data_IF_503157315456
#
_entry.id   IF_503157315456
#
_cell.length_a   1.000
_cell.length_b   1.000
_cell.length_c   1.000
_cell.angle_alpha   90.00
_cell.angle_beta   90.00
_cell.angle_gamma   90.00
#
_symmetry.space_group_name_H-M   'P 1'
#
loop_
_entity.id
_entity.type
_entity.pdbx_description
1 polymer ?
#
# COMPACT_ATOMS: atom_id res chain seq x y z
N UNK A 1 -25.09 -12.98 0.66
CA UNK A 1 -23.48 -12.88 0.74
C UNK A 1 -22.69 -12.69 1.70
N UNK A 2 -22.95 -12.15 3.09
CA UNK A 2 -22.42 -11.83 4.14
C UNK A 2 -22.02 -13.37 5.06
N UNK A 3 -23.09 -14.44 5.09
CA UNK A 3 -23.14 -15.36 5.47
C UNK A 3 -22.28 -16.36 5.15
N UNK A 4 -22.05 -16.65 3.78
CA UNK A 4 -21.47 -17.17 2.54
C UNK A 4 -19.87 -16.80 2.72
N UNK A 5 -19.61 -15.65 3.48
CA UNK A 5 -18.69 -14.84 3.42
C UNK A 5 -17.66 -15.29 5.00
N UNK A 6 -18.43 -15.81 5.77
CA UNK A 6 -17.90 -16.50 7.31
C UNK A 6 -18.12 -15.21 8.21
N UNK A 7 -18.46 -14.26 8.22
CA UNK A 7 -18.48 -12.89 8.82
C UNK A 7 -19.32 -13.35 10.50
N UNK A 8 -19.84 -13.95 10.01
CA UNK A 8 -21.11 -14.52 11.70
C UNK A 8 -20.25 -16.17 12.45
N UNK A 9 -19.06 -16.07 11.94
CA UNK A 9 -18.15 -17.29 12.64
C UNK A 9 -16.97 -16.95 13.11
N UNK A 10 -16.94 -15.53 13.01
CA UNK A 10 -15.65 -15.29 13.73
C UNK A 10 -15.06 -15.64 14.88
N UNK A 11 -14.41 -16.18 15.88
CA UNK A 11 -13.89 -16.19 16.72
C UNK A 11 -13.44 -14.95 17.30
N UNK A 12 -13.60 -14.89 19.10
CA UNK A 12 -13.20 -13.43 19.54
C UNK A 12 -11.41 -13.01 19.29
N UNK A 13 -10.74 -14.17 19.06
CA UNK A 13 -9.35 -13.78 18.93
C UNK A 13 -9.06 -13.37 17.50
N UNK A 14 -10.10 -13.64 15.99
CA UNK A 14 -10.00 -13.31 15.03
C UNK A 14 -10.20 -11.68 14.78
N UNK A 15 -11.82 -11.11 15.65
CA UNK A 15 -12.08 -9.84 16.08
C UNK A 15 -10.85 -9.40 16.65
N UNK A 16 -10.41 -9.56 17.56
CA UNK A 16 -9.36 -9.07 18.63
C UNK A 16 -7.95 -8.55 17.19
N UNK A 17 -7.65 -9.55 16.19
CA UNK A 17 -6.76 -9.37 15.41
C UNK A 17 -6.93 -8.56 14.28
N UNK A 18 -8.47 -8.29 13.30
CA UNK A 18 -8.44 -7.22 12.43
C UNK A 18 -8.67 -5.97 13.42
N UNK A 19 -9.28 -5.85 14.74
CA UNK A 19 -9.42 -4.73 15.55
C UNK A 19 -7.78 -3.87 15.88
N UNK A 20 -6.88 -4.69 15.80
CA UNK A 20 -5.33 -4.41 15.68
C UNK A 20 -5.06 -3.60 14.69
N UNK A 21 -5.33 -4.54 13.66
CA UNK A 21 -4.80 -4.25 12.36
C UNK A 21 -5.75 -3.04 12.07
N UNK A 22 -6.84 -2.74 12.14
CA UNK A 22 -7.28 -1.31 11.96
C UNK A 22 -6.82 -0.11 12.50
N UNK A 23 -6.70 -0.63 13.72
CA UNK A 23 -5.83 0.33 14.76
C UNK A 23 -4.62 0.59 14.11
N UNK A 24 -3.69 -0.11 13.38
CA UNK A 24 -2.28 0.06 13.05
C UNK A 24 -2.75 0.89 12.01
N UNK A 25 -3.70 0.10 10.82
CA UNK A 25 -3.30 0.88 9.70
C UNK A 25 -4.32 2.22 10.03
N UNK A 26 -5.38 2.51 10.90
CA UNK A 26 -6.12 3.61 10.74
C UNK A 26 -4.80 4.61 11.09
N UNK A 27 -3.85 4.16 12.66
CA UNK A 27 -2.91 5.17 12.87
C UNK A 27 -1.84 5.35 11.48
N UNK A 28 -1.68 5.02 10.49
CA UNK A 28 -0.89 4.73 9.58
C UNK A 28 -1.63 5.80 8.58
N UNK A 29 -3.28 5.60 8.86
CA UNK A 29 -3.62 6.48 7.65
C UNK A 29 -3.67 7.85 8.25
N UNK A 30 -4.19 8.18 9.78
CA UNK A 30 -4.16 9.62 10.14
C UNK A 30 -2.84 10.55 10.10
N UNK A 31 -1.49 9.71 10.23
CA UNK A 31 -0.06 9.95 9.79
C UNK A 31 0.15 10.64 8.36
N UNK A 32 -0.55 9.67 7.60
CA UNK A 32 -0.77 9.74 6.01
C UNK A 32 -1.57 10.83 5.39
N UNK A 33 -2.30 11.51 6.32
CA UNK A 33 -3.02 12.72 5.95
C UNK A 33 -2.84 13.70 6.31
N UNK A 34 -2.18 13.35 8.26
CA UNK A 34 -1.48 14.74 8.66
C UNK A 34 0.09 15.14 7.43
N UNK A 35 0.54 14.11 6.83
CA UNK A 35 1.75 14.70 5.80
C UNK A 35 1.26 15.08 4.71
N UNK A 36 0.14 14.78 3.88
CA UNK A 36 -0.63 15.38 2.53
C UNK A 36 -1.02 16.74 3.52
N UNK A 37 -1.68 17.02 4.44
CA UNK A 37 -1.69 18.44 5.20
C UNK A 37 -0.83 19.30 5.30
N UNK A 38 0.70 18.75 4.78
CA UNK A 38 1.97 19.97 5.48
C UNK A 38 3.02 19.89 4.56
N UNK A 39 2.85 18.79 3.81
CA UNK A 39 3.80 18.35 2.21
C UNK A 39 3.17 18.07 1.05
N UNK A 40 4.10 18.67 0.39
CA UNK A 40 3.61 18.16 -1.05
C UNK A 40 3.35 16.54 -1.55
N UNK A 41 2.40 16.21 -2.17
CA UNK A 41 1.81 15.02 -2.79
C UNK A 41 3.02 14.06 -3.03
N UNK A 42 3.89 14.86 -4.35
CA UNK A 42 5.03 14.45 -4.57
C UNK A 42 6.02 13.67 -3.33
N UNK A 43 6.21 14.76 -2.33
CA UNK A 43 6.81 14.16 -1.18
C UNK A 43 6.38 13.01 -0.39
N UNK A 44 5.02 13.23 -0.15
CA UNK A 44 4.39 12.10 0.60
C UNK A 44 4.58 10.58 -0.07
N UNK A 45 4.50 10.65 -1.54
CA UNK A 45 4.64 9.60 -2.24
C UNK A 45 6.06 9.33 -2.56
N UNK A 46 6.70 9.63 -2.33
CA UNK A 46 8.44 10.09 -2.51
C UNK A 46 8.89 9.38 -0.87
N UNK A 47 7.74 9.49 0.19
CA UNK A 47 8.33 8.64 1.59
C UNK A 47 8.04 7.71 1.47
N UNK A 48 6.52 7.47 0.86
CA UNK A 48 5.66 6.65 1.19
C UNK A 48 6.06 5.18 0.19
N UNK A 49 7.09 5.73 -0.75
CA UNK A 49 7.77 4.20 -1.44
C UNK A 49 8.75 3.59 -0.49
N UNK A 50 9.10 4.23 1.11
CA UNK A 50 10.03 2.87 1.70
C UNK A 50 8.89 2.12 2.29
N UNK A 51 7.76 2.19 2.16
CA UNK A 51 6.72 1.19 2.33
C UNK A 51 6.87 -0.37 1.96
N UNK A 52 7.22 -0.05 0.73
CA UNK A 52 7.94 -1.55 -0.08
C UNK A 52 8.74 -2.39 0.96
N UNK A 53 9.78 -1.26 1.41
CA UNK A 53 11.08 -1.69 2.06
C UNK A 53 10.64 -2.66 3.61
N UNK A 54 9.76 -1.67 4.24
CA UNK A 54 9.16 -2.17 5.47
C UNK A 54 8.64 -3.54 5.43
N UNK A 55 7.52 -3.30 4.58
CA UNK A 55 7.05 -4.38 4.47
C UNK A 55 7.77 -6.31 3.60
N UNK A 56 9.04 -5.99 2.71
CA UNK A 56 9.57 -6.89 2.67
C UNK A 56 10.68 -7.13 3.78
N UNK A 57 11.32 -6.50 4.53
CA UNK A 57 12.05 -6.70 5.82
C UNK A 57 11.35 -7.26 6.83
N UNK A 58 10.06 -7.06 7.04
CA UNK A 58 9.07 -7.55 7.83
C UNK A 58 8.23 -8.83 7.39
N UNK A 59 8.37 -9.32 6.12
CA UNK A 59 7.67 -10.21 5.32
C UNK A 59 9.20 -11.47 5.90
N UNK A 60 10.40 -10.97 5.66
CA UNK A 60 11.67 -11.94 6.23
C UNK A 60 11.47 -12.55 7.93
N UNK A 61 11.29 -11.09 8.67
CA UNK A 61 11.22 -11.22 9.76
C UNK A 61 10.19 -12.18 10.63
N UNK A 62 8.61 -11.76 10.05
CA UNK A 62 7.56 -12.28 10.21
C UNK A 62 6.73 -13.32 10.06
N UNK A 63 7.40 -13.58 8.66
CA UNK A 63 6.34 -14.17 7.75
C UNK A 63 7.12 -15.97 7.66
N UNK A 64 8.48 -15.36 7.87
CA UNK A 64 9.53 -16.57 7.39
C UNK A 64 10.03 -16.66 5.87
N UNK A 65 9.34 -15.78 4.82
CA UNK A 65 9.60 -15.41 3.98
C UNK A 65 11.17 -15.58 3.28
N UNK A 66 12.10 -16.50 2.70
CA UNK A 66 13.10 -16.46 2.35
C UNK A 66 13.59 -14.71 2.01
N UNK A 67 14.34 -14.60 2.86
CA UNK A 67 14.95 -13.03 2.52
C UNK A 67 15.82 -13.04 1.13
N UNK A 68 15.53 -12.57 -0.37
CA UNK A 68 16.06 -12.63 -1.72
C UNK A 68 16.59 -11.63 -1.59
N UNK A 69 17.86 -11.25 -1.95
CA UNK A 69 18.78 -9.85 -1.87
C UNK A 69 18.20 -9.49 -3.45
N UNK A 70 17.82 -10.56 -4.48
CA UNK A 70 17.28 -10.29 -5.56
C UNK A 70 16.07 -8.81 -5.57
N UNK A 71 15.08 -9.30 -4.93
CA UNK A 71 13.90 -8.54 -4.61
C UNK A 71 14.31 -7.03 -3.86
N UNK A 72 14.84 -7.57 -2.76
CA UNK A 72 15.65 -6.14 -2.42
C UNK A 72 16.29 -5.33 -3.37
N UNK A 73 16.92 -5.46 -3.96
CA UNK A 73 17.76 -4.56 -5.44
C UNK A 73 16.34 -4.21 -5.55
N UNK A 74 15.65 -5.26 -6.65
CA UNK A 74 14.51 -4.74 -7.11
C UNK A 74 13.32 -3.16 -6.79
N UNK A 75 13.18 -3.87 -5.27
CA UNK A 75 12.71 -2.76 -4.31
C UNK A 75 13.09 -1.10 -4.49
N UNK A 76 15.12 -1.52 -4.45
CA UNK A 76 15.70 -0.16 -4.55
C UNK A 76 15.47 0.15 -5.48
N UNK A 77 16.07 -0.42 -6.62
CA UNK A 77 16.09 -0.26 -8.14
C UNK A 77 14.47 0.73 -8.59
N UNK A 78 13.18 0.51 -8.22
CA UNK A 78 12.16 0.98 -7.92
C UNK A 78 12.02 2.49 -7.57
N UNK A 79 12.32 2.20 -6.02
CA UNK A 79 12.49 3.58 -5.38
C UNK A 79 13.43 4.61 -5.86
N UNK A 80 14.73 4.01 -6.32
CA UNK A 80 15.25 5.41 -7.36
C UNK A 80 14.55 5.87 -8.20
N UNK A 81 14.15 4.99 -9.45
CA UNK A 81 12.94 4.96 -10.00
C UNK A 81 12.08 6.31 -10.10
N UNK A 82 11.57 5.98 -9.22
CA UNK A 82 10.57 6.65 -8.16
C UNK A 82 11.09 8.35 -7.65
N UNK A 83 11.78 8.11 -7.31
CA UNK A 83 12.72 9.08 -6.66
C UNK A 83 13.57 10.16 -8.09
N UNK A 84 14.20 9.75 -8.99
CA UNK A 84 14.19 10.31 -10.30
C UNK A 84 12.40 11.12 -11.31
N UNK A 85 11.58 10.26 -11.00
CA UNK A 85 10.49 11.30 -11.53
C UNK A 85 9.65 12.32 -10.33
N UNK A 86 10.25 11.68 -9.16
CA UNK A 86 9.98 12.95 -8.21
C UNK A 86 10.79 14.04 -8.15
N UNK A 87 11.69 13.88 -8.14
CA UNK A 87 12.75 14.67 -8.09
C UNK A 87 12.49 15.60 -6.70
N UNK A 88 12.80 15.17 -5.51
CA UNK A 88 11.85 15.83 -4.51
C UNK A 88 13.74 16.74 -4.13
N UNK A 89 12.72 17.95 -3.79
CA UNK A 89 13.87 19.54 -4.03
C UNK A 89 14.82 18.75 -2.38
N UNK A 90 15.26 19.82 -2.16
CA UNK A 90 15.82 20.44 -0.70
C UNK A 90 15.26 21.07 -0.11
N UNK A 91 14.60 20.64 1.01
CA UNK A 91 13.63 22.06 1.68
C UNK A 91 13.56 21.45 2.95
N UNK A 92 13.93 22.62 4.02
CA UNK A 92 13.30 22.40 5.35
C UNK A 92 12.45 20.87 5.59
N UNK A 93 12.88 20.10 6.47
CA UNK A 93 12.34 18.72 6.60
C UNK A 93 11.21 19.30 7.31
N UNK A 94 9.92 19.09 7.24
CA UNK A 94 8.85 19.94 7.84
C UNK A 94 8.04 18.04 8.62
N UNK A 95 6.84 18.71 9.71
CA UNK A 95 6.96 17.57 10.87
C UNK A 95 5.94 16.60 9.67
N UNK A 96 5.28 16.92 8.71
CA UNK A 96 4.65 15.91 7.58
C UNK A 96 5.99 14.69 6.89
N UNK A 97 6.97 15.15 7.15
CA UNK A 97 8.27 13.95 6.51
C UNK A 97 8.12 13.06 7.39
N UNK A 98 7.93 13.44 8.65
CA UNK A 98 8.45 12.58 9.55
C UNK A 98 6.83 12.05 9.45
N UNK A 99 5.98 12.34 9.80
CA UNK A 99 4.59 11.72 9.61
C UNK A 99 4.60 10.25 8.43
N UNK A 100 4.85 11.15 7.62
CA UNK A 100 4.83 10.25 6.27
C UNK A 100 6.11 9.40 6.92
N UNK A 101 6.80 9.05 6.90
CA UNK A 101 7.81 8.33 7.28
C UNK A 101 7.45 6.95 8.03
N UNK A 102 7.01 7.33 9.47
CA UNK A 102 6.21 7.50 10.45
C UNK A 102 5.01 6.22 10.12
N UNK A 103 4.34 6.37 8.96
CA UNK A 103 2.98 6.05 8.61
C UNK A 103 3.71 4.72 7.59
N UNK A 104 4.34 4.84 7.35
CA UNK A 104 5.38 3.56 6.06
C UNK A 104 5.37 2.50 6.92
N UNK A 105 6.32 2.55 8.05
CA UNK A 105 6.18 0.90 9.08
C UNK A 105 4.81 0.44 9.22
N UNK A 106 3.81 1.31 9.18
CA UNK A 106 2.68 0.57 10.13
C UNK A 106 1.34 0.00 8.98
N UNK A 107 1.33 1.09 7.66
CA UNK A 107 0.66 0.08 7.00
C UNK A 107 1.81 -1.51 6.17
N UNK A 108 3.23 -1.01 6.45
CA UNK A 108 3.73 -2.75 6.37
C UNK A 108 3.06 -3.23 7.06
N UNK A 109 3.49 -2.93 8.66
CA UNK A 109 2.85 -3.94 9.41
C UNK A 109 1.35 -4.54 8.80
N UNK A 110 0.42 -3.43 8.82
CA UNK A 110 -0.85 -3.85 8.25
C UNK A 110 -1.03 -5.06 7.14
N UNK A 111 0.10 -4.75 5.91
CA UNK A 111 -0.11 -5.23 4.67
C UNK A 111 0.59 -6.98 5.24
N UNK A 112 1.26 -7.12 6.55
CA UNK A 112 1.60 -8.74 6.65
C UNK A 112 0.63 -9.33 7.65
N UNK A 113 -0.19 -8.29 8.60
CA UNK A 113 -1.26 -9.24 8.66
C UNK A 113 -2.50 -9.49 8.25
N UNK A 114 -2.78 -8.58 7.07
CA UNK A 114 -3.35 -9.11 5.72
C UNK A 114 -2.83 -10.69 4.97
N UNK A 115 -1.63 -10.40 4.78
CA UNK A 115 -0.74 -11.89 4.19
C UNK A 115 -1.56 -13.25 5.10
N UNK A 116 -1.10 -13.06 6.26
CA UNK A 116 -1.49 -13.75 7.82
C UNK A 116 -2.98 -14.14 7.21
N UNK A 117 -3.67 -13.16 6.94
CA UNK A 117 -4.80 -13.54 7.01
C UNK A 117 -5.85 -14.23 6.02
N UNK A 118 -5.31 -14.09 4.87
CA UNK A 118 -5.46 -14.81 3.79
C UNK A 118 -5.30 -16.11 3.52
N UNK A 119 -4.32 -16.38 4.49
CA UNK A 119 -4.36 -17.98 4.66
C UNK A 119 -5.68 -18.82 5.51
N UNK A 120 -6.63 -18.20 5.82
CA UNK A 120 -7.90 -18.54 6.88
C UNK A 120 -8.98 -17.61 6.33
N UNK A 121 -8.68 -16.91 5.50
CA UNK A 121 -10.07 -15.90 5.07
C UNK A 121 -9.93 -15.46 3.35
N UNK A 122 -11.41 -15.25 3.42
CA UNK A 122 -11.36 -14.47 2.30
C UNK A 122 -11.13 -13.25 2.22
N UNK A 123 -10.80 -12.83 0.93
CA UNK A 123 -10.42 -11.11 0.51
C UNK A 123 -11.52 -10.00 0.78
N UNK A 124 -12.75 -10.84 0.67
CA UNK A 124 -13.92 -9.63 0.68
C UNK A 124 -14.00 -9.51 2.59
N UNK A 125 -14.21 -10.69 3.16
CA UNK A 125 -13.75 -10.58 4.61
C UNK A 125 -12.48 -9.65 4.99
N UNK A 126 -11.54 -10.16 4.88
CA UNK A 126 -10.60 -9.38 5.29
C UNK A 126 -10.39 -7.43 4.94
N UNK A 127 -11.31 -7.39 3.86
CA UNK A 127 -11.15 -6.01 3.09
C UNK A 127 -12.70 -5.26 3.96
N UNK A 128 -13.53 -6.42 4.58
CA UNK A 128 -14.97 -5.62 5.09
C UNK A 128 -14.64 -5.41 6.79
N UNK A 129 -13.52 -6.34 7.06
CA UNK A 129 -13.04 -5.91 8.61
C UNK A 129 -11.88 -4.71 8.74
N UNK A 130 -11.46 -4.70 7.64
CA UNK A 130 -10.25 -3.54 7.89
C UNK A 130 -11.64 -2.41 7.98
N UNK A 131 -12.37 -1.74 6.58
CA UNK A 131 -13.27 -1.08 6.92
C UNK A 131 -14.29 -0.50 8.17
N UNK A 132 -14.36 -1.55 8.82
CA UNK A 132 -15.31 -1.30 10.17
C UNK A 132 -14.18 -0.97 11.53
N UNK A 133 -13.30 -1.68 11.06
CA UNK A 133 -12.21 -1.44 12.15
C UNK A 133 -11.78 0.26 11.65
N UNK A 134 -10.77 0.16 11.11
CA UNK A 134 -10.60 1.41 10.62
C UNK A 134 -11.27 2.65 10.39
N UNK A 135 -13.04 2.56 10.31
CA UNK A 135 -13.41 3.53 10.38
C UNK A 135 -13.71 3.81 11.82
N UNK A 136 -13.66 2.87 12.98
CA UNK A 136 -13.91 2.49 14.54
C UNK A 136 -12.67 3.70 15.09
N UNK A 137 -11.69 3.09 14.28
CA UNK A 137 -10.12 4.11 14.55
C UNK A 137 -10.23 5.39 13.91
N UNK A 138 -10.54 5.80 12.85
CA UNK A 138 -10.99 7.12 12.78
C UNK A 138 -11.90 8.00 13.36
N UNK A 139 -13.22 7.16 13.78
CA UNK A 139 -14.24 7.99 14.39
C UNK A 139 -13.95 8.46 15.31
N UNK A 140 -13.08 7.97 16.57
CA UNK A 140 -12.90 8.51 17.65
C UNK A 140 -12.12 9.86 17.48
N UNK A 141 -11.23 10.38 16.32
CA UNK A 141 -10.88 11.79 16.35
C UNK A 141 -11.63 12.35 15.78
N UNK A 142 -12.19 11.99 14.69
CA UNK A 142 -13.10 12.92 13.80
C UNK A 142 -14.42 13.43 14.33
N UNK A 143 -14.88 12.26 15.05
CA UNK A 143 -16.03 13.02 16.35
C UNK A 143 -15.83 14.20 16.83
N UNK A 144 -14.41 14.51 17.24
CA UNK A 144 -14.09 15.49 18.41
C UNK A 144 -13.73 16.25 16.97
N UNK A 145 -13.83 16.80 16.26
CA UNK A 145 -13.77 17.73 15.59
C UNK A 145 -14.55 17.83 13.95
N UNK A 146 -15.86 17.34 14.39
CA UNK A 146 -16.48 16.87 12.94
C UNK A 146 -17.31 18.04 12.49
N UNK A 147 -17.30 17.90 11.02
CA UNK A 147 -17.99 18.88 10.37
C UNK A 147 -19.01 18.03 9.42
N UNK A 148 -20.06 18.68 9.27
CA UNK A 148 -21.40 17.86 8.63
C UNK A 148 -20.70 18.02 7.08
N UNK A 149 -20.13 16.70 6.80
CA UNK A 149 -19.60 17.28 4.62
C UNK A 149 -21.10 17.85 3.88
N UNK A 150 -20.89 18.50 2.84
CA UNK A 150 -22.20 19.14 1.80
C UNK A 150 -22.27 17.77 0.99
N UNK A 151 -23.51 17.85 -0.19
CA UNK A 151 -23.41 16.87 -1.00
C UNK A 151 -22.25 16.49 -2.06
N UNK A 152 -21.75 17.58 -2.66
CA UNK A 152 -20.44 17.37 -3.15
C UNK A 152 -19.37 16.80 -2.99
N UNK A 153 -19.22 17.03 -1.46
CA UNK A 153 -17.96 16.15 -0.42
C UNK A 153 -18.62 14.65 -0.28
N UNK A 154 -19.98 14.46 -0.45
CA UNK A 154 -20.17 13.20 0.11
C UNK A 154 -19.92 12.72 -1.36
N UNK A 155 -20.18 12.62 -2.88
CA UNK A 155 -20.04 12.55 -3.78
C UNK A 155 -18.53 12.16 -3.78
N UNK A 156 -17.79 12.95 -3.98
CA UNK A 156 -16.21 12.76 -3.71
C UNK A 156 -15.88 11.40 -2.91
N UNK A 157 -16.15 11.36 -1.35
CA UNK A 157 -16.17 10.45 -0.36
C UNK A 157 -16.56 8.84 -0.79
N UNK A 158 -17.92 8.89 -1.30
CA UNK A 158 -18.20 7.98 -1.82
C UNK A 158 -17.34 7.12 -3.04
N UNK A 159 -17.41 8.28 -4.08
CA UNK A 159 -16.20 7.53 -5.35
C UNK A 159 -15.03 6.95 -4.58
N UNK A 160 -14.03 7.66 -3.70
CA UNK A 160 -13.07 7.80 -3.54
C UNK A 160 -12.90 6.49 -2.55
N UNK A 161 -14.11 6.08 -1.48
CA UNK A 161 -14.33 4.60 -1.05
C UNK A 161 -14.45 3.92 -1.57
N UNK A 162 -15.23 4.25 -2.42
CA UNK A 162 -15.23 2.40 -3.67
C UNK A 162 -14.25 2.02 -4.47
N UNK A 163 -13.54 3.40 -5.20
CA UNK A 163 -12.31 3.27 -5.54
C UNK A 163 -10.71 2.47 -4.43
N UNK A 164 -10.70 2.77 -3.27
CA UNK A 164 -10.12 2.68 -1.90
C UNK A 164 -10.46 1.28 -1.93
N UNK A 165 -11.45 0.73 -1.50
CA UNK A 165 -11.90 -0.56 -1.55
C UNK A 165 -11.97 -1.38 -2.46
N UNK A 166 -11.98 -1.11 -3.46
CA UNK A 166 -11.14 -2.11 -4.98
C UNK A 166 -10.10 -1.76 -5.14
N UNK A 167 -9.04 -0.94 -4.64
CA UNK A 167 -7.71 -1.04 -4.33
C UNK A 167 -7.03 -2.27 -3.26
N UNK A 168 -7.81 -2.28 -2.26
CA UNK A 168 -7.43 -2.54 -1.29
C UNK A 168 -7.95 -4.46 -1.45
N UNK A 169 -9.08 -4.79 -2.02
CA UNK A 169 -9.50 -5.98 -2.36
C UNK A 169 -8.47 -6.18 -3.57
N UNK A 170 -8.33 -5.73 -4.66
CA UNK A 170 -7.43 -6.27 -5.63
C UNK A 170 -5.98 -6.40 -4.79
N UNK A 171 -5.26 -5.70 -3.65
CA UNK A 171 -4.10 -5.85 -2.94
C UNK A 171 -4.12 -6.90 -2.33
N UNK A 172 -5.26 -6.85 -1.65
CA UNK A 172 -5.34 -8.40 -0.62
C UNK A 172 -5.43 -9.38 -1.18
N UNK A 173 -5.93 -9.58 -2.49
CA UNK A 173 -5.71 -10.50 -4.01
C UNK A 173 -4.26 -10.98 -4.19
N UNK A 174 -3.96 -9.71 -4.53
CA UNK A 174 -2.03 -9.59 -5.23
C UNK A 174 -1.47 -10.67 -3.57
N UNK A 175 -1.24 -10.60 -2.51
CA UNK A 175 -1.18 -10.73 -1.14
C UNK A 175 -1.08 -12.47 -1.21
N UNK A 176 -2.62 -12.64 -1.21
CA UNK A 176 -3.02 -14.28 -1.17
C UNK A 176 -2.58 -15.30 -2.11
N UNK A 177 -2.62 -14.37 -3.32
CA UNK A 177 -1.55 -15.18 -4.22
C UNK A 177 -0.33 -15.42 -4.25
N UNK A 178 0.60 -14.33 -4.21
CA UNK A 178 1.80 -14.42 -3.71
C UNK A 178 2.26 -13.64 -2.20
N UNK A 179 4.45 -13.96 -2.15
CA UNK A 179 4.60 -13.47 -0.98
C UNK A 179 4.81 -11.79 -1.38
N UNK A 180 4.81 -11.34 -0.19
CA UNK A 180 4.56 -9.74 0.42
C UNK A 180 6.06 -8.93 -1.10
N UNK A 181 7.03 -9.39 -0.41
CA UNK A 181 8.55 -9.54 -1.32
C UNK A 181 8.23 -9.51 -2.72
N UNK A 182 7.19 -10.43 -3.18
CA UNK A 182 7.16 -10.22 -4.51
C UNK A 182 6.14 -9.14 -5.41
N UNK A 183 5.12 -8.73 -4.19
CA UNK A 183 4.29 -7.66 -4.30
C UNK A 183 4.57 -6.23 -4.48
N UNK A 184 5.92 -5.98 -3.38
CA UNK A 184 6.30 -4.81 -3.58
C UNK A 184 6.18 -3.68 -4.57
N UNK A 185 7.43 -4.75 -5.77
CA UNK A 185 7.70 -3.70 -6.83
C UNK A 185 6.83 -3.30 -7.90
N UNK A 186 5.65 -3.93 -7.92
CA UNK A 186 4.12 -3.17 -8.27
C UNK A 186 3.40 -2.15 -7.96
N UNK A 187 4.16 -1.84 -6.71
CA UNK A 187 3.86 -0.71 -5.92
C UNK A 187 4.49 0.43 -6.57
N UNK A 188 5.02 0.94 -7.12
CA UNK A 188 5.93 1.79 -7.22
C UNK A 188 5.12 1.60 -9.02
N UNK A 189 4.26 1.01 -9.94
CA UNK A 189 3.39 1.49 -10.94
C UNK A 189 2.47 2.40 -10.58
N UNK A 190 2.12 2.61 -9.38
CA UNK A 190 1.01 3.88 -9.40
C UNK A 190 1.54 5.08 -9.94
N UNK A 191 2.81 5.28 -9.75
CA UNK A 191 3.53 6.58 -10.45
C UNK A 191 3.54 6.50 -11.87
N UNK A 192 3.86 5.09 -12.28
CA UNK A 192 3.79 5.17 -14.05
C UNK A 192 2.53 5.82 -14.17
N UNK A 193 1.08 4.89 -13.97
CA UNK A 193 -0.08 5.21 -13.99
C UNK A 193 -0.95 7.10 -13.83
N UNK A 194 0.41 7.58 -12.41
CA UNK A 194 -0.53 8.64 -11.96
C UNK A 194 0.21 9.61 -13.36
N UNK A 195 1.60 9.22 -13.54
CA UNK A 195 2.45 10.45 -14.67
C UNK A 195 1.30 10.42 -16.20
N UNK A 196 1.00 8.57 -16.35
CA UNK A 196 0.38 9.01 -17.58
C UNK A 196 -0.92 9.30 -17.56
N UNK A 197 -2.05 9.91 -16.63
CA UNK A 197 -3.27 10.20 -16.23
C UNK A 197 -3.08 11.80 -16.68
N UNK A 198 -1.76 12.30 -16.03
CA UNK A 198 -1.57 13.60 -16.16
C UNK A 198 -0.76 14.16 -17.69
N UNK A 199 -0.76 13.31 -17.80
CA UNK A 199 -0.91 13.33 -19.77
C UNK A 199 -1.58 14.33 -20.75
N UNK A 200 -2.57 14.07 -20.06
CA UNK A 200 -3.87 14.75 -20.53
C UNK A 200 -3.80 16.46 -20.49
N UNK A 201 -2.71 16.82 -19.71
CA UNK A 201 -3.14 18.34 -19.36
C UNK A 201 -1.89 18.59 -19.59
N UNK A 202 -0.57 17.53 -19.22
CA UNK A 202 0.40 18.50 -19.42
C UNK A 202 1.62 17.73 -19.75
N UNK A 203 2.73 18.23 -20.61
CA UNK A 203 3.92 17.59 -21.41
C UNK A 203 4.68 17.12 -20.78
N UNK A 204 5.53 15.70 -20.29
CA UNK A 204 6.20 15.02 -19.42
C UNK A 204 7.94 15.68 -19.84
N UNK A 205 8.43 15.92 -18.59
CA UNK A 205 10.22 16.14 -19.19
C UNK A 205 10.78 14.37 -19.20
N UNK A 206 11.87 14.82 -19.38
CA UNK A 206 12.62 14.35 -19.78
C UNK A 206 12.55 12.70 -18.53
N UNK A 207 12.68 13.13 -17.30
CA UNK A 207 12.94 12.67 -15.92
C UNK A 207 11.88 11.41 -16.16
N UNK A 208 10.39 11.90 -16.27
CA UNK A 208 8.94 11.16 -15.53
C UNK A 208 9.54 9.44 -16.95
N UNK A 209 9.76 9.77 -18.12
CA UNK A 209 10.17 8.81 -18.93
C UNK A 209 11.50 7.90 -18.81
N UNK A 210 12.31 8.39 -17.66
CA UNK A 210 13.77 8.02 -17.24
C UNK A 210 13.18 7.04 -15.92
N UNK A 211 12.84 7.47 -14.92
CA UNK A 211 12.32 7.07 -14.27
C UNK A 211 10.94 5.99 -14.27
N UNK A 212 10.24 6.31 -15.40
CA UNK A 212 8.80 4.98 -15.61
C UNK A 212 9.99 4.07 -16.31
N UNK A 213 10.58 4.11 -17.13
CA UNK A 213 11.32 2.77 -17.86
C UNK A 213 12.30 2.06 -16.66
N UNK A 214 13.24 3.02 -15.91
CA UNK A 214 13.00 2.52 -14.40
C UNK A 214 12.37 1.54 -14.10
N UNK A 215 11.03 2.04 -13.54
CA UNK A 215 9.70 1.10 -12.90
C UNK A 215 10.00 0.08 -13.37
N UNK A 216 9.49 0.33 -14.78
CA UNK A 216 8.90 -0.64 -15.25
C UNK A 216 9.82 -2.22 -16.05
N UNK A 217 10.93 -1.43 -15.87
CA UNK A 217 12.12 -2.51 -16.52
C UNK A 217 12.22 -3.17 -15.13
N UNK A 218 12.38 -2.58 -13.89
CA UNK A 218 12.23 -3.90 -12.39
C UNK A 218 11.35 -4.22 -11.95
N UNK A 219 10.26 -4.10 -12.34
CA UNK A 219 8.68 -4.88 -12.03
C UNK A 219 8.70 -5.78 -13.25
N UNK A 220 9.04 -5.31 -14.46
CA UNK A 220 9.17 -6.77 -15.53
C UNK A 220 10.22 -7.76 -15.26
N UNK A 221 11.31 -7.19 -15.06
CA UNK A 221 12.51 -8.29 -14.46
C UNK A 221 12.26 -8.71 -13.42
N UNK A 222 11.56 -8.17 -12.17
CA UNK A 222 10.98 -9.74 -10.98
C UNK A 222 10.25 -10.38 -11.59
N UNK A 223 8.84 -9.61 -12.58
CA UNK A 223 7.67 -11.42 -13.21
C UNK A 223 8.50 -12.03 -13.62
N UNK A 224 9.19 -11.95 -14.91
CA UNK A 224 10.71 -12.65 -15.34
C UNK A 224 10.91 -13.66 -14.82
N UNK A 225 11.88 -13.05 -13.67
CA UNK A 225 12.66 -14.04 -12.88
C UNK A 225 10.93 -15.00 -11.78
N UNK A 226 10.27 -14.59 -11.00
CA UNK A 226 9.75 -15.10 -10.65
C UNK A 226 8.88 -16.25 -11.45
N UNK A 227 8.65 -16.32 -12.82
CA UNK A 227 7.83 -16.61 -13.71
C UNK A 227 8.92 -17.99 -14.04
N UNK A 228 10.47 -17.82 -14.07
CA UNK A 228 11.24 -18.58 -14.37
C UNK A 228 11.82 -19.63 -13.05
N UNK A 229 11.71 -19.28 -11.85
CA UNK A 229 11.51 -19.79 -10.75
C UNK A 229 10.53 -21.03 -10.47
N UNK A 230 9.84 -20.48 -10.84
CA UNK A 230 8.31 -21.84 -10.97
C UNK A 230 8.64 -22.57 -11.78
N UNK A 231 9.23 -22.36 -13.16
CA UNK A 231 8.89 -23.37 -14.15
C UNK A 231 10.27 -24.48 -13.45
N UNK A 232 11.48 -23.68 -13.22
CA UNK A 232 11.96 -24.66 -13.13
C UNK A 232 11.89 -25.62 -11.64
N UNK A 233 10.98 -25.16 -10.82
CA UNK A 233 10.47 -26.37 -10.15
C UNK A 233 9.49 -27.02 -10.25
N UNK A 234 8.84 -27.07 -11.38
CA UNK A 234 8.23 -28.36 -12.32
C UNK A 234 8.59 -29.04 -13.37
N UNK A 235 9.93 -28.87 -13.59
CA UNK A 235 10.53 -29.81 -14.46
C UNK A 235 11.25 -30.74 -13.21
N UNK A 236 10.52 -31.76 -13.56
CA UNK A 236 11.29 -32.93 -12.84
C UNK A 236 12.80 -33.49 -13.08
#
# INVERSE_FOLDING_TARGET
>A
MLSRAGILNLSWKRVGFHGLRGLIHGGGVMLWFLAMSRIPIAEVTALGFTTPIFATLGAALFLNERFRSDRLVVILVGFLGALLILRPGFRVIDIGAFAQLAAAPLFACSYLMVKSATQKESSAMIVVLLSVFCTLTLAAPALWVWRPPVLHELVLLATTAMLATAGHYCMTRALAAAEVSAVQPFTFLQLVWATLFGLIDERPDFWIWCGGAVIVGAATWMARKEVRSLRSKSTP
#
